data_IF_042664758099
#
_entry.id   IF_042664758099
#
_cell.length_a   1.000
_cell.length_b   1.000
_cell.length_c   1.000
_cell.angle_alpha   90.00
_cell.angle_beta   90.00
_cell.angle_gamma   90.00
#
_symmetry.space_group_name_H-M   'P 1'
#
loop_
_entity.id
_entity.type
_entity.pdbx_description
1 polymer ?
#
# COMPACT_ATOMS: atom_id res chain seq x y z
N UNK A 1 16.13 12.64 -17.17
CA UNK A 1 14.78 12.66 -17.92
C UNK A 1 14.82 13.80 -18.24
N UNK A 2 14.03 13.86 -19.90
CA UNK A 2 13.80 15.31 -20.61
C UNK A 2 12.51 16.07 -20.03
N UNK A 3 12.06 17.09 -19.35
CA UNK A 3 11.04 17.83 -19.16
C UNK A 3 9.36 17.28 -19.86
N UNK A 4 9.70 17.02 -20.98
CA UNK A 4 8.65 16.56 -21.89
C UNK A 4 8.01 15.28 -21.47
N UNK A 5 9.30 14.06 -21.39
CA UNK A 5 9.34 13.46 -21.30
C UNK A 5 9.06 12.61 -19.72
N UNK A 6 9.34 13.18 -18.68
CA UNK A 6 8.64 13.73 -17.31
C UNK A 6 7.28 13.85 -17.64
N UNK A 7 6.45 14.64 -18.38
CA UNK A 7 5.25 15.30 -18.53
C UNK A 7 4.42 13.71 -18.67
N UNK A 8 4.58 13.50 -19.73
CA UNK A 8 4.05 12.09 -20.27
C UNK A 8 3.74 10.95 -19.72
N UNK A 9 4.73 10.86 -18.69
CA UNK A 9 5.05 9.96 -18.13
C UNK A 9 4.51 10.00 -17.04
N UNK A 10 4.25 11.18 -16.54
CA UNK A 10 2.99 11.42 -15.73
C UNK A 10 1.81 11.32 -15.99
N UNK A 11 1.06 11.90 -17.02
CA UNK A 11 0.25 11.47 -17.48
C UNK A 11 -0.29 9.89 -17.76
N UNK A 12 0.60 9.51 -18.07
CA UNK A 12 0.61 8.08 -18.11
C UNK A 12 -0.14 7.12 -17.47
N UNK A 13 0.87 7.80 -15.70
CA UNK A 13 0.35 7.27 -14.42
C UNK A 13 -0.85 7.74 -14.22
N UNK A 14 -1.21 9.02 -14.78
CA UNK A 14 -2.28 9.56 -14.11
C UNK A 14 -3.47 9.09 -14.86
N UNK A 15 -3.54 8.46 -15.43
CA UNK A 15 -4.57 7.74 -16.33
C UNK A 15 -4.96 6.05 -15.69
N UNK A 16 -4.31 5.79 -14.63
CA UNK A 16 -4.48 4.95 -13.74
C UNK A 16 -4.58 4.66 -12.43
N UNK A 17 -4.04 5.94 -11.75
CA UNK A 17 -3.60 6.18 -10.72
C UNK A 17 -4.02 7.59 -9.89
N UNK A 18 -4.17 7.92 -9.33
CA UNK A 18 -4.09 9.48 -8.72
C UNK A 18 -2.48 10.37 -8.56
N UNK A 19 -2.59 10.67 -8.76
CA UNK A 19 -1.18 11.57 -9.04
C UNK A 19 -1.03 13.26 -8.90
N UNK A 20 -2.06 13.80 -8.23
CA UNK A 20 -2.37 15.18 -8.27
C UNK A 20 -2.36 15.46 -6.86
N UNK A 21 -2.48 14.85 -6.05
CA UNK A 21 -1.24 15.11 -4.67
C UNK A 21 0.57 15.15 -4.35
N UNK A 22 0.98 14.26 -5.43
CA UNK A 22 1.99 13.67 -5.57
C UNK A 22 3.06 14.45 -5.53
N UNK A 23 4.37 15.07 -5.51
CA UNK A 23 5.51 14.92 -6.15
C UNK A 23 6.31 13.89 -6.52
N UNK A 24 6.77 13.32 -7.74
CA UNK A 24 7.11 12.14 -7.94
C UNK A 24 8.86 12.68 -8.11
N UNK A 25 9.33 12.00 -7.84
CA UNK A 25 10.78 12.05 -8.41
C UNK A 25 10.55 11.73 -9.66
N UNK A 26 12.07 11.65 -10.65
CA UNK A 26 12.41 10.82 -11.95
C UNK A 26 12.05 9.17 -11.28
N UNK A 27 13.05 8.41 -10.44
CA UNK A 27 12.90 7.62 -10.32
C UNK A 27 11.38 6.90 -9.67
N UNK A 28 10.79 7.84 -8.92
CA UNK A 28 9.58 7.19 -8.52
C UNK A 28 8.83 7.21 -9.66
N UNK A 29 8.15 7.98 -10.61
CA UNK A 29 7.90 8.26 -11.80
C UNK A 29 7.88 6.82 -13.02
N UNK A 30 9.32 6.36 -13.01
CA UNK A 30 9.81 5.28 -13.33
C UNK A 30 8.83 3.72 -12.90
N UNK A 31 9.58 3.52 -11.39
CA UNK A 31 8.95 3.01 -10.97
C UNK A 31 7.11 2.14 -10.79
N UNK A 32 6.26 3.43 -10.70
CA UNK A 32 5.35 3.58 -10.82
C UNK A 32 4.50 3.17 -12.83
N UNK A 33 5.51 3.73 -13.73
CA UNK A 33 5.07 3.26 -14.64
C UNK A 33 5.23 1.89 -15.05
N UNK A 34 6.35 1.30 -14.55
CA UNK A 34 6.89 -0.44 -14.74
C UNK A 34 5.76 -1.05 -13.92
N UNK A 35 5.65 -0.29 -12.80
CA UNK A 35 4.52 -1.53 -12.25
C UNK A 35 2.75 -1.05 -12.40
N UNK A 36 2.34 -0.11 -13.12
CA UNK A 36 1.49 -0.33 -13.84
C UNK A 36 0.98 -1.04 -15.15
N UNK A 37 2.50 -0.90 -16.24
CA UNK A 37 2.63 -2.07 -17.06
C UNK A 37 2.62 -3.26 -16.39
N UNK A 38 3.29 -3.51 -15.44
CA UNK A 38 3.44 -4.75 -14.93
C UNK A 38 2.03 -5.66 -14.23
N UNK A 39 1.10 -4.38 -13.75
CA UNK A 39 0.43 -4.77 -12.66
C UNK A 39 -0.68 -6.22 -13.12
N UNK A 40 -1.30 -6.04 -14.32
CA UNK A 40 -2.52 -7.07 -14.82
C UNK A 40 -1.96 -8.69 -14.30
N UNK A 41 -0.18 -8.47 -15.32
CA UNK A 41 0.17 -9.62 -15.22
C UNK A 41 0.68 -10.44 -13.32
N UNK A 42 1.29 -9.43 -13.05
CA UNK A 42 1.94 -9.65 -11.77
C UNK A 42 1.49 -9.42 -10.57
N UNK A 43 0.05 -8.56 -10.39
CA UNK A 43 -0.01 -7.93 -9.19
C UNK A 43 -1.69 -8.09 -9.22
N UNK A 44 -1.95 -8.15 -10.62
CA UNK A 44 -3.80 -7.90 -10.30
C UNK A 44 -3.96 -9.35 -9.63
N UNK A 45 -5.32 -9.43 -8.42
CA UNK A 45 -5.95 -10.32 -7.71
C UNK A 45 -5.00 -11.09 -6.74
N UNK A 46 -3.54 -10.72 -6.78
CA UNK A 46 -2.76 -11.21 -5.56
C UNK A 46 -3.21 -10.50 -4.69
N UNK A 47 -3.02 -11.60 -3.47
CA UNK A 47 -3.20 -11.49 -1.71
C UNK A 47 -1.96 -11.81 -1.23
N UNK A 48 -1.70 -11.03 -0.42
CA UNK A 48 -0.64 -11.34 0.72
C UNK A 48 -0.93 -10.90 2.05
N UNK A 49 -0.31 -11.59 3.35
CA UNK A 49 -1.00 -12.03 4.57
C UNK A 49 0.30 -12.04 5.41
N UNK A 50 0.32 -11.23 6.29
CA UNK A 50 1.11 -11.15 7.26
C UNK A 50 0.94 -11.02 8.86
N UNK A 51 1.68 -11.74 9.46
CA UNK A 51 0.69 -11.88 11.06
C UNK A 51 2.19 -11.54 12.00
N UNK A 52 1.80 -10.39 12.85
CA UNK A 52 3.16 -10.11 13.89
C UNK A 52 2.43 -10.20 14.91
N UNK A 53 3.01 -9.98 16.09
CA UNK A 53 2.87 -10.18 17.38
C UNK A 53 3.82 -9.36 18.55
N UNK A 54 3.09 -8.66 18.89
CA UNK A 54 4.44 -7.27 19.75
C UNK A 54 3.44 -7.32 21.22
N UNK A 55 4.13 -6.92 22.33
CA UNK A 55 3.81 -6.81 23.87
C UNK A 55 3.31 -5.20 23.34
N UNK A 56 2.38 -4.94 24.32
CA UNK A 56 1.59 -3.47 24.83
C UNK A 56 1.48 -2.84 26.21
N UNK A 57 1.26 -1.85 26.53
CA UNK A 57 1.19 -1.52 27.87
C UNK A 57 -0.30 -0.74 27.85
N UNK A 58 -1.13 -0.85 28.69
CA UNK A 58 -2.62 -0.14 28.51
C UNK A 58 -2.24 0.08 30.51
N UNK A 59 -4.35 0.64 30.83
CA UNK A 59 -4.11 0.94 32.21
C UNK A 59 -4.32 0.19 33.10
N UNK A 60 -4.93 -1.18 32.30
CA UNK A 60 -5.19 -2.27 32.88
C UNK A 60 -3.61 -3.76 33.25
N UNK A 61 -2.58 -3.19 32.17
CA UNK A 61 -1.22 -3.66 32.45
C UNK A 61 -1.00 -4.24 31.39
N UNK A 62 -0.22 -5.39 31.21
CA UNK A 62 0.62 -5.60 30.06
C UNK A 62 -0.13 -6.76 29.23
N UNK A 63 -0.20 -6.29 27.73
CA UNK A 63 -0.90 -7.55 27.01
C UNK A 63 0.09 -7.59 25.74
N UNK A 64 -0.74 -8.45 25.31
CA UNK A 64 0.18 -9.21 23.54
C UNK A 64 -0.98 -8.75 22.52
N UNK A 65 -0.54 -8.00 21.96
CA UNK A 65 -1.45 -7.82 20.08
C UNK A 65 -0.83 -8.42 19.33
N UNK A 66 -1.83 -9.10 18.83
CA UNK A 66 -1.14 -9.58 17.31
C UNK A 66 -1.78 -8.57 16.21
N UNK A 67 -1.16 -8.45 15.50
CA UNK A 67 -1.60 -7.96 13.61
C UNK A 67 -1.77 -8.71 13.33
N UNK A 68 -2.70 -8.41 11.98
CA UNK A 68 -2.67 -9.13 10.93
C UNK A 68 -3.36 -8.28 9.24
N UNK A 69 -2.05 -7.99 8.94
CA UNK A 69 -2.15 -7.02 7.50
C UNK A 69 -2.65 -7.88 6.67
N UNK A 70 -3.58 -8.38 6.15
CA UNK A 70 -4.06 -8.54 4.50
C UNK A 70 -4.18 -7.55 3.37
N UNK A 71 -3.25 -7.43 2.57
CA UNK A 71 -3.27 -7.19 1.06
C UNK A 71 -3.53 -7.68 -0.12
N UNK A 72 -4.46 -6.86 -0.90
CA UNK A 72 -5.13 -7.38 -2.29
C UNK A 72 -4.70 -6.22 -3.02
N UNK A 73 -4.22 -6.61 -4.00
CA UNK A 73 -3.80 -5.96 -5.11
C UNK A 73 -5.38 -5.97 -6.00
N UNK A 74 -5.99 -4.70 -6.26
CA UNK A 74 -7.42 -4.82 -7.01
C UNK A 74 -7.64 -5.54 -8.17
N UNK A 75 -8.69 -5.16 -8.84
CA UNK A 75 -8.91 -5.53 -10.51
C UNK A 75 -8.42 -3.95 -10.99
N UNK A 76 -8.79 -2.65 -10.40
CA UNK A 76 -8.32 -1.73 -10.86
C UNK A 76 -6.78 -1.49 -9.89
N UNK A 77 -6.29 -0.72 -10.96
CA UNK A 77 -4.53 -0.41 -10.01
C UNK A 77 -4.85 0.43 -8.74
N UNK A 78 -4.44 -0.53 -7.78
CA UNK A 78 -4.90 -0.12 -6.32
C UNK A 78 -4.49 -1.38 -5.55
N UNK A 79 -4.22 -1.16 -4.45
CA UNK A 79 -3.87 -1.84 -3.00
C UNK A 79 -5.05 -1.72 -2.25
N UNK A 80 -5.93 -2.50 -1.69
CA UNK A 80 -6.62 -2.86 -0.26
C UNK A 80 -5.78 -3.29 0.48
N UNK A 81 -5.55 -2.90 2.16
CA UNK A 81 -4.82 -3.13 2.83
C UNK A 81 -6.28 -3.46 4.06
N UNK A 82 -6.56 -4.80 4.72
CA UNK A 82 -7.46 -4.88 5.50
C UNK A 82 -6.19 -5.37 6.82
N UNK A 83 -6.40 -4.77 8.14
CA UNK A 83 -5.52 -4.51 9.20
C UNK A 83 -6.68 -5.10 10.39
N UNK A 84 -6.31 -6.36 10.93
CA UNK A 84 -6.84 -6.69 11.93
C UNK A 84 -6.13 -6.92 13.36
N UNK A 85 -6.34 -6.69 14.28
CA UNK A 85 -5.65 -6.83 15.88
C UNK A 85 -7.12 -7.71 16.47
N UNK A 86 -5.86 -8.22 17.50
CA UNK A 86 -6.57 -8.85 18.41
C UNK A 86 -5.72 -8.84 19.78
N UNK A 87 -6.16 -8.85 20.75
CA UNK A 87 -4.85 -8.51 22.08
C UNK A 87 -5.24 -10.11 22.70
N UNK A 88 -4.40 -10.52 23.68
CA UNK A 88 -4.75 -11.49 24.39
C UNK A 88 -5.79 -11.50 26.15
N UNK A 89 -5.93 -10.08 26.15
CA UNK A 89 -7.21 -9.91 26.79
C UNK A 89 -8.12 -9.57 26.60
N UNK A 90 -8.77 -9.98 25.43
CA UNK A 90 -9.95 -9.73 24.86
C UNK A 90 -10.24 -8.84 23.67
N UNK A 91 -9.02 -7.76 23.71
CA UNK A 91 -9.41 -6.79 22.52
C UNK A 91 -9.36 -7.03 21.25
N UNK A 92 -10.38 -6.63 20.07
CA UNK A 92 -9.98 -6.61 19.17
C UNK A 92 -10.56 -5.48 18.13
N UNK A 93 -10.15 -5.44 17.13
CA UNK A 93 -10.61 -4.34 15.92
C UNK A 93 -9.76 -4.48 14.24
N UNK A 94 -10.87 -3.99 13.36
CA UNK A 94 -10.28 -4.07 12.09
C UNK A 94 -10.44 -3.02 11.62
N UNK A 95 -9.77 -2.57 10.74
CA UNK A 95 -9.66 -1.46 9.69
C UNK A 95 -9.62 -1.58 8.38
N UNK A 96 -10.17 -0.79 7.07
CA UNK A 96 -9.68 -1.30 5.73
C UNK A 96 -9.64 -0.25 5.22
N UNK A 97 -8.34 -0.31 4.44
CA UNK A 97 -8.27 1.02 3.47
C UNK A 97 -7.79 0.70 2.45
N UNK A 98 -8.22 1.52 0.98
CA UNK A 98 -7.61 1.44 -0.08
C UNK A 98 -6.75 2.76 -0.55
N UNK A 99 -5.81 2.01 -1.00
CA UNK A 99 -4.73 3.03 -1.79
C UNK A 99 -4.97 2.69 -3.05
N UNK A 100 -5.13 4.17 -3.56
CA UNK A 100 -5.56 4.41 -5.06
C UNK A 100 -4.92 5.66 -5.38
N UNK A 101 -3.92 5.89 -4.87
CA UNK A 101 -2.87 7.22 -5.22
C UNK A 101 -1.49 6.35 -5.35
N UNK A 102 -1.06 7.54 -5.99
CA UNK A 102 0.46 7.15 -6.27
C UNK A 102 1.46 7.02 -4.99
N UNK A 103 1.09 7.73 -4.35
CA UNK A 103 2.01 8.11 -3.45
C UNK A 103 1.91 6.86 -2.23
N UNK A 104 0.69 6.49 -1.66
CA UNK A 104 0.37 5.61 -1.19
C UNK A 104 1.00 4.15 -1.61
N UNK A 105 1.31 3.98 -3.05
CA UNK A 105 1.52 2.77 -3.55
C UNK A 105 3.43 2.86 -3.40
N UNK A 106 3.74 4.26 -3.72
CA UNK A 106 5.37 3.93 -3.30
C UNK A 106 5.62 3.98 -2.09
N UNK A 107 4.83 4.52 -0.67
CA UNK A 107 5.13 4.17 0.30
C UNK A 107 5.17 2.68 1.31
N UNK A 108 3.41 2.10 0.44
CA UNK A 108 3.31 0.78 0.53
C UNK A 108 4.37 -0.17 0.43
N UNK A 109 5.27 0.23 -0.80
CA UNK A 109 6.68 -0.69 -1.21
C UNK A 109 7.92 -0.11 -0.29
N UNK A 110 7.69 0.98 -0.06
CA UNK A 110 9.03 1.33 0.96
C UNK A 110 8.95 0.63 2.69
N UNK A 111 7.85 0.56 2.99
CA UNK A 111 7.66 -0.36 4.09
C UNK A 111 7.83 -1.73 4.23
N UNK A 112 7.96 -1.94 3.10
CA UNK A 112 7.84 -3.87 2.26
C UNK A 112 9.22 -4.02 1.95
N UNK A 113 9.89 -3.12 1.32
CA UNK A 113 11.64 -3.61 0.97
C UNK A 113 12.67 -3.27 1.39
#
# INVERSE_FOLDING_TARGET
MDRNEKKRLRERIGERLDVSGARLTDDEAVFLSDFIDEYDEKHRGRTETRTSSHPGWSSDGKYVRTDKFTDTFTDEVGIRTDHEYWDDDGQSGQSTHDIKDARGILNWFKERG
#
